data_IF_123808029963
#
_entry.id   IF_123808029963
#
_cell.length_a   1.000
_cell.length_b   1.000
_cell.length_c   1.000
_cell.angle_alpha   90.00
_cell.angle_beta   90.00
_cell.angle_gamma   90.00
#
_symmetry.space_group_name_H-M   'P 1'
#
loop_
_entity.id
_entity.type
_entity.pdbx_description
1 polymer ?
#
# COMPACT_ATOMS: atom_id res chain seq x y z
N UNK A 1 -1.57 -27.45 3.96
CA UNK A 1 -2.03 -26.63 4.35
C UNK A 1 -1.15 -25.61 5.40
N UNK A 2 -0.15 -24.37 4.66
CA UNK A 2 0.81 -23.42 5.66
C UNK A 2 -0.58 -23.09 6.97
N UNK A 3 0.25 -23.04 7.82
CA UNK A 3 -1.04 -22.37 9.18
C UNK A 3 -0.58 -21.08 8.56
N UNK A 4 -1.46 -20.21 8.65
CA UNK A 4 -2.09 -18.97 8.77
C UNK A 4 -0.66 -18.10 9.30
N UNK A 5 -0.29 -17.19 9.18
CA UNK A 5 0.88 -16.68 10.47
C UNK A 5 -0.31 -16.08 11.13
N UNK A 6 0.46 -16.48 12.50
CA UNK A 6 -0.74 -15.66 13.60
C UNK A 6 0.07 -14.09 13.90
N UNK A 7 -1.22 -13.23 14.44
CA UNK A 7 -0.70 -12.14 14.79
C UNK A 7 -0.46 -12.58 16.09
N UNK A 8 0.37 -11.61 16.75
CA UNK A 8 1.17 -11.49 18.05
C UNK A 8 0.62 -10.64 18.88
N UNK A 9 -0.17 -11.82 20.01
CA UNK A 9 -0.89 -11.18 21.00
C UNK A 9 -0.07 -9.67 22.03
N UNK A 10 0.85 -9.72 21.89
CA UNK A 10 1.93 -8.61 22.31
C UNK A 10 2.68 -7.88 21.35
N UNK A 11 2.52 -7.48 20.16
CA UNK A 11 3.08 -6.83 19.15
C UNK A 11 4.41 -5.76 19.48
N UNK A 12 5.30 -5.57 18.87
CA UNK A 12 6.15 -4.48 19.17
C UNK A 12 6.10 -3.75 18.07
N UNK A 13 5.55 -4.04 16.91
CA UNK A 13 4.97 -3.53 15.32
C UNK A 13 3.59 -3.43 15.48
N UNK A 14 2.85 -2.20 15.45
CA UNK A 14 1.68 -2.16 14.60
C UNK A 14 1.29 -1.56 13.34
N UNK A 15 1.43 -2.25 12.37
CA UNK A 15 1.49 -1.74 11.18
C UNK A 15 -0.22 -1.58 11.64
N UNK A 16 -0.77 -0.04 10.71
CA UNK A 16 -1.78 0.61 10.30
C UNK A 16 -2.37 0.41 9.19
N UNK A 17 -3.49 0.40 8.73
CA UNK A 17 -4.51 0.41 7.57
C UNK A 17 -6.07 0.86 8.21
N UNK A 18 -6.41 1.46 8.70
CA UNK A 18 -7.64 1.95 8.79
C UNK A 18 -8.74 1.88 7.56
N UNK A 19 -8.31 2.39 6.54
CA UNK A 19 -9.03 2.57 5.13
C UNK A 19 -9.68 1.50 4.91
N UNK A 20 -10.86 1.26 5.02
CA UNK A 20 -12.18 -0.07 4.21
C UNK A 20 -11.68 -0.21 2.89
N UNK A 21 -11.81 1.14 2.37
CA UNK A 21 -11.25 0.53 0.74
C UNK A 21 -10.25 0.45 0.22
N UNK A 22 -9.32 -0.59 -0.26
CA UNK A 22 -8.41 -1.07 -0.94
C UNK A 22 -7.59 0.02 -2.03
N UNK A 23 -6.54 0.46 -2.02
CA UNK A 23 -5.80 1.25 -2.40
C UNK A 23 -4.70 0.78 -2.81
N UNK A 24 -3.39 1.09 -3.62
CA UNK A 24 -2.15 1.09 -4.09
C UNK A 24 -1.29 0.85 -1.98
N UNK A 25 -2.20 2.10 -1.34
CA UNK A 25 -1.23 1.98 0.24
C UNK A 25 -1.77 0.49 1.13
N UNK A 26 -2.93 0.36 0.67
CA UNK A 26 -3.51 -1.40 1.33
C UNK A 26 -2.79 -2.54 0.49
N UNK A 27 -2.21 -2.15 -0.68
CA UNK A 27 -2.17 -3.51 -1.12
C UNK A 27 -0.54 -3.23 -0.93
N UNK A 28 -0.09 -2.51 -0.70
CA UNK A 28 1.57 -2.70 -0.21
C UNK A 28 1.67 -2.98 1.26
N UNK A 29 0.36 -2.88 2.03
CA UNK A 29 0.29 -3.18 3.60
C UNK A 29 0.36 -4.82 3.73
N UNK A 30 -0.65 -5.40 2.69
CA UNK A 30 -1.19 -6.42 2.31
C UNK A 30 -0.16 -7.34 2.03
N UNK A 31 0.91 -7.21 1.21
CA UNK A 31 2.19 -7.88 0.49
C UNK A 31 3.12 -7.79 1.63
N UNK A 32 3.36 -6.28 2.53
CA UNK A 32 4.40 -6.89 3.64
C UNK A 32 4.06 -7.42 4.82
N UNK A 33 2.95 -7.22 5.36
CA UNK A 33 2.06 -7.55 6.38
C UNK A 33 2.96 -9.10 6.68
N UNK A 34 2.60 -9.91 5.89
CA UNK A 34 2.80 -11.83 6.12
C UNK A 34 4.68 -11.80 6.01
N UNK A 35 5.26 -11.22 5.40
CA UNK A 35 6.57 -11.42 5.18
C UNK A 35 7.55 -10.92 6.36
N UNK A 36 6.23 -9.45 6.93
CA UNK A 36 6.62 -8.94 8.27
C UNK A 36 6.73 -9.77 9.47
N UNK A 37 5.49 -10.19 9.50
CA UNK A 37 5.15 -11.78 10.76
C UNK A 37 6.01 -12.46 10.82
N UNK A 38 6.79 -13.20 9.94
CA UNK A 38 8.22 -14.11 9.79
C UNK A 38 9.30 -13.18 10.96
N UNK A 39 9.52 -12.17 10.97
CA UNK A 39 11.02 -11.73 11.56
C UNK A 39 9.94 -11.51 12.98
N UNK A 40 9.05 -10.19 13.11
CA UNK A 40 8.98 -9.47 13.79
C UNK A 40 7.28 -9.73 14.55
N UNK A 41 7.74 -9.64 15.90
CA UNK A 41 5.98 -9.58 16.84
C UNK A 41 5.36 -8.79 16.16
N UNK A 42 4.37 -8.83 15.18
CA UNK A 42 3.60 -8.09 14.40
C UNK A 42 2.21 -7.93 14.63
N UNK A 43 1.54 -7.16 14.62
CA UNK A 43 -0.28 -6.52 14.89
C UNK A 43 -0.28 -5.92 13.32
N UNK A 44 -1.42 -5.77 13.40
CA UNK A 44 -2.25 -5.45 12.27
C UNK A 44 -3.13 -4.71 12.48
N UNK A 45 -3.58 -3.57 12.11
CA UNK A 45 -4.42 -2.25 12.79
C UNK A 45 -5.07 -2.17 11.70
N UNK A 46 -6.47 -2.90 11.25
CA UNK A 46 -7.35 -2.39 10.11
C UNK A 46 -8.13 -3.68 9.78
N UNK A 47 -8.79 -3.19 8.50
CA UNK A 47 -9.83 -4.09 8.13
C UNK A 47 -9.04 -5.83 7.92
N UNK A 48 -9.58 -7.01 7.90
CA UNK A 48 -9.45 -8.33 7.47
C UNK A 48 -8.89 -8.12 5.84
N UNK A 49 -7.55 -8.81 6.00
CA UNK A 49 -6.97 -8.15 4.56
C UNK A 49 -7.48 -9.57 3.70
N UNK A 50 -7.23 -9.32 2.47
CA UNK A 50 -7.54 -10.38 1.13
C UNK A 50 -7.00 -12.08 1.33
N UNK A 51 -5.70 -11.95 2.16
CA UNK A 51 -4.58 -12.46 2.33
C UNK A 51 -5.47 -13.50 4.02
N UNK A 52 -6.81 -13.39 4.62
CA UNK A 52 -6.86 -13.79 5.70
C UNK A 52 -6.10 -13.19 7.08
N UNK A 53 -5.72 -12.51 6.95
CA UNK A 53 -4.83 -11.70 8.08
C UNK A 53 -5.77 -10.89 8.85
N UNK A 54 -6.38 -11.42 9.95
CA UNK A 54 -7.46 -10.58 10.37
C UNK A 54 -6.83 -9.36 11.71
N UNK A 55 -7.11 -8.30 11.21
CA UNK A 55 -6.53 -7.11 12.24
C UNK A 55 -7.34 -7.03 12.87
N UNK A 56 -6.85 -6.11 14.12
CA UNK A 56 -7.42 -5.64 15.18
C UNK A 56 -8.16 -4.24 15.06
N UNK A 57 -9.00 -3.92 16.08
CA UNK A 57 -9.32 -2.98 16.43
C UNK A 57 -8.36 -1.53 16.87
N UNK A 58 -8.80 0.16 16.57
CA UNK A 58 -7.81 0.99 17.00
C UNK A 58 -7.85 0.73 18.41
N UNK A 59 -9.17 0.21 19.45
CA UNK A 59 -9.34 0.36 20.76
C UNK A 59 -8.02 -0.61 21.34
N UNK A 60 -8.22 -1.68 20.43
CA UNK A 60 -7.48 -2.93 20.99
C UNK A 60 -5.92 -2.67 20.49
N UNK A 61 -5.71 -1.98 20.06
CA UNK A 61 -4.12 -1.14 19.57
C UNK A 61 -3.88 -0.42 20.43
N UNK A 62 -4.77 0.53 21.18
CA UNK A 62 -4.58 1.46 22.34
C UNK A 62 -4.50 0.71 23.31
N UNK A 63 -5.36 -0.42 24.06
CA UNK A 63 -5.05 -1.22 24.93
C UNK A 63 -3.73 -1.87 25.04
N UNK A 64 -3.28 -2.60 24.01
CA UNK A 64 -2.39 -3.28 23.78
C UNK A 64 -0.83 -2.27 23.62
N UNK A 65 -1.68 -0.95 23.51
CA UNK A 65 0.03 0.02 23.71
C UNK A 65 0.25 0.53 25.31
N UNK A 66 -0.93 0.48 26.09
CA UNK A 66 -0.55 1.13 27.51
C UNK A 66 0.71 0.17 28.43
N UNK A 67 1.27 -0.60 28.32
CA UNK A 67 2.67 -1.17 27.85
C UNK A 67 3.40 -1.68 26.93
N UNK A 68 4.68 -0.82 27.29
CA UNK A 68 5.64 -1.92 26.03
C UNK A 68 5.95 -2.95 25.99
N UNK A 69 6.10 -3.52 24.41
CA UNK A 69 6.59 -4.79 24.83
C UNK A 69 7.65 -5.47 25.34
N UNK A 70 7.27 -6.84 25.84
CA UNK A 70 8.84 -7.42 26.80
C UNK A 70 10.28 -6.96 25.73
N UNK A 71 11.06 -6.22 26.67
CA UNK A 71 12.21 -6.39 25.92
C UNK A 71 12.44 -5.08 24.78
N UNK A 72 11.50 -4.24 25.08
CA UNK A 72 10.98 -2.62 24.56
C UNK A 72 10.99 -1.74 25.32
N UNK A 73 11.58 -0.19 25.33
CA UNK A 73 11.08 0.90 25.87
C UNK A 73 9.79 1.10 25.40
N UNK A 74 9.29 0.90 23.94
CA UNK A 74 8.51 1.52 23.15
C UNK A 74 7.85 0.45 22.36
N UNK A 75 6.63 0.56 22.06
CA UNK A 75 5.44 0.39 20.57
C UNK A 75 5.99 0.64 19.80
N UNK A 76 6.09 0.47 18.54
CA UNK A 76 6.05 1.12 17.05
C UNK A 76 4.85 1.19 16.85
N UNK A 77 4.18 2.07 16.12
CA UNK A 77 2.91 2.37 15.41
C UNK A 77 3.28 2.83 13.60
N UNK A 78 3.03 1.66 13.32
CA UNK A 78 3.71 2.25 11.34
C UNK A 78 2.34 2.79 10.91
N UNK A 79 2.27 4.07 10.65
CA UNK A 79 0.85 4.86 10.07
C UNK A 79 1.12 5.23 8.79
N UNK A 80 0.49 5.36 7.60
CA UNK A 80 0.36 5.85 6.54
C UNK A 80 -0.21 6.71 5.88
N UNK A 81 -1.65 7.24 6.59
CA UNK A 81 -2.40 8.28 6.00
C UNK A 81 -2.54 9.22 7.26
N UNK A 82 -3.07 10.09 6.88
CA UNK A 82 -3.21 11.60 8.40
C UNK A 82 -4.05 10.97 9.01
N UNK A 83 -5.34 10.17 8.67
CA UNK A 83 -6.15 9.84 10.38
C UNK A 83 -4.96 8.71 11.37
N UNK A 84 -4.21 8.09 10.51
CA UNK A 84 -3.69 7.09 11.41
C UNK A 84 -2.85 8.08 12.12
N UNK A 85 -1.60 9.12 11.52
CA UNK A 85 -0.95 9.97 12.07
C UNK A 85 -1.95 10.88 13.15
N UNK A 86 -3.19 10.87 13.24
CA UNK A 86 -3.50 11.68 13.94
C UNK A 86 -4.33 11.08 15.08
N UNK A 87 -4.52 9.73 15.15
CA UNK A 87 -4.76 8.61 16.27
C UNK A 87 -3.19 8.53 16.79
N UNK A 88 -2.45 8.37 15.74
CA UNK A 88 -1.04 7.89 16.44
C UNK A 88 -0.51 9.40 17.40
N UNK A 89 -0.70 10.26 17.07
CA UNK A 89 -0.47 11.61 17.82
C UNK A 89 -1.29 11.47 18.89
N UNK A 90 -2.42 11.39 19.00
CA UNK A 90 -3.30 11.46 20.40
C UNK A 90 -2.87 10.44 21.31
N UNK A 91 -2.78 9.46 21.05
CA UNK A 91 -2.39 8.20 21.68
C UNK A 91 -1.03 8.38 22.36
N UNK A 92 -0.15 9.31 21.51
CA UNK A 92 1.13 9.20 22.01
C UNK A 92 1.16 10.29 23.30
N UNK A 93 0.80 11.48 22.64
CA UNK A 93 1.19 13.12 23.25
C UNK A 93 -0.30 13.31 24.04
N UNK A 94 -1.40 12.52 24.21
CA UNK A 94 -2.66 13.31 24.99
C UNK A 94 -2.37 11.99 25.95
N UNK A 95 -2.59 10.55 25.71
CA UNK A 95 -2.86 9.36 26.35
C UNK A 95 -1.65 9.12 27.15
N UNK A 96 -0.08 9.46 26.46
CA UNK A 96 0.88 9.06 26.91
C UNK A 96 1.43 7.65 27.04
N UNK A 97 1.01 6.67 26.03
CA UNK A 97 0.91 5.85 25.44
C UNK A 97 2.53 5.76 25.21
N UNK A 98 3.66 4.54 25.75
CA UNK A 98 4.89 4.39 25.41
C UNK A 98 5.00 3.39 23.70
N UNK A 99 4.87 4.59 22.99
CA UNK A 99 4.88 4.38 21.26
C UNK A 99 5.60 4.99 20.48
N UNK A 100 6.37 5.06 19.87
CA UNK A 100 7.15 5.56 18.50
C UNK A 100 6.24 5.76 17.03
N UNK A 101 6.14 6.54 16.09
CA UNK A 101 4.96 6.84 15.24
C UNK A 101 6.09 6.75 14.45
N UNK A 102 5.92 6.15 13.39
CA UNK A 102 6.77 5.91 12.35
C UNK A 102 5.62 6.07 11.13
N UNK A 103 5.88 6.93 9.74
CA UNK A 103 4.94 7.42 9.05
C UNK A 103 6.13 6.68 7.38
N UNK A 104 4.83 6.10 6.52
CA UNK A 104 5.57 6.04 5.20
C UNK A 104 5.09 6.67 3.84
N UNK A 105 5.58 7.68 3.70
CA UNK A 105 5.54 8.54 2.41
C UNK A 105 5.61 8.17 1.21
N UNK A 106 4.89 7.55 0.51
CA UNK A 106 4.61 7.46 -1.23
C UNK A 106 4.28 8.40 -2.10
N UNK A 107 3.96 9.79 -1.84
CA UNK A 107 3.53 10.49 -2.35
C UNK A 107 4.92 11.57 -3.36
N UNK A 108 4.48 11.96 -4.51
CA UNK A 108 5.88 12.43 -5.33
C UNK A 108 5.44 14.04 -5.08
N UNK A 109 5.09 14.70 -4.26
CA UNK A 109 3.85 15.73 -4.23
C UNK A 109 4.20 16.57 -3.32
N UNK A 110 4.01 17.58 -3.28
CA UNK A 110 4.52 18.46 -1.56
C UNK A 110 3.26 18.81 -1.14
N UNK A 111 3.43 17.90 0.40
CA UNK A 111 1.82 17.73 1.12
C UNK A 111 1.57 19.57 1.56
N UNK A 112 0.40 19.81 1.71
CA UNK A 112 -0.48 20.97 2.13
C UNK A 112 -0.02 20.87 3.85
N UNK A 113 -0.26 21.94 4.34
CA UNK A 113 0.06 22.08 5.61
C UNK A 113 -0.31 21.22 6.77
N UNK A 114 -1.19 20.84 6.80
CA UNK A 114 -1.55 19.83 7.56
C UNK A 114 -0.82 18.59 7.88
N UNK A 115 -0.77 18.19 6.75
CA UNK A 115 -0.20 16.82 6.54
C UNK A 115 1.14 17.22 6.82
N UNK A 116 1.72 18.28 6.50
CA UNK A 116 3.38 18.38 6.80
C UNK A 116 3.07 18.49 8.28
N UNK A 117 2.73 18.96 8.90
CA UNK A 117 2.41 19.37 10.00
C UNK A 117 2.68 17.88 10.86
N UNK A 118 1.64 17.16 10.23
CA UNK A 118 1.51 16.08 11.23
C UNK A 118 2.79 14.90 10.86
N UNK A 119 3.45 14.78 9.47
CA UNK A 119 4.55 14.24 9.17
C UNK A 119 5.48 14.68 10.10
N UNK A 120 5.72 15.99 10.57
CA UNK A 120 7.21 16.59 11.03
C UNK A 120 6.57 16.12 12.71
N UNK A 121 5.75 15.53 12.86
CA UNK A 121 5.85 15.10 14.04
C UNK A 121 5.76 13.31 14.24
N UNK A 122 6.20 12.55 13.36
CA UNK A 122 6.57 11.55 13.33
C UNK A 122 8.28 11.15 14.18
N UNK A 123 7.66 10.34 14.72
CA UNK A 123 9.57 9.91 15.03
C UNK A 123 10.53 9.38 14.31
N UNK A 124 9.82 8.93 13.28
CA UNK A 124 10.71 8.45 12.10
C UNK A 124 9.80 8.68 10.69
N UNK A 125 10.42 8.69 9.52
CA UNK A 125 9.57 9.01 8.55
C UNK A 125 10.54 8.30 7.21
N UNK A 126 9.98 7.57 6.56
CA UNK A 126 10.67 6.58 5.28
C UNK A 126 9.61 6.93 4.16
N UNK A 127 10.78 7.17 3.04
CA UNK A 127 9.98 7.42 1.94
C UNK A 127 10.31 6.68 1.09
N UNK A 128 9.20 6.13 0.19
CA UNK A 128 9.36 5.15 -1.12
C UNK A 128 9.81 5.50 -2.58
N UNK A 129 10.59 6.68 -2.43
CA UNK A 129 11.68 7.11 -3.70
C UNK A 129 12.41 8.27 -3.14
N UNK A 130 13.53 9.02 -3.61
CA UNK A 130 14.16 9.82 -3.19
C UNK A 130 13.19 11.23 -3.87
N UNK A 131 12.01 11.16 -4.73
CA UNK A 131 11.64 12.52 -4.98
C UNK A 131 10.21 12.29 -3.86
N UNK A 132 10.20 11.48 -3.06
CA UNK A 132 8.82 11.51 -2.26
C UNK A 132 9.64 11.44 -0.74
N UNK A 133 11.08 11.42 -0.77
CA UNK A 133 11.85 12.20 0.14
C UNK A 133 11.85 13.59 0.19
N UNK A 134 12.32 13.85 -0.69
CA UNK A 134 12.21 15.41 -1.26
C UNK A 134 11.00 16.30 -0.62
N UNK A 135 9.89 15.50 -0.64
CA UNK A 135 8.07 16.06 -0.71
C UNK A 135 8.01 16.15 1.45
N UNK A 136 8.96 15.56 1.63
CA UNK A 136 8.30 15.29 3.05
C UNK A 136 9.76 15.78 3.94
N UNK A 137 9.24 16.48 5.28
CA UNK A 137 10.50 16.84 6.55
C UNK A 137 10.88 15.78 6.86
N UNK A 138 11.68 15.64 7.24
CA UNK A 138 12.34 14.83 8.13
C UNK A 138 12.63 13.36 8.09
N UNK A 139 12.99 13.20 6.80
CA UNK A 139 13.18 11.62 6.21
C UNK A 139 14.02 11.18 6.90
N UNK A 140 13.87 10.17 7.19
CA UNK A 140 14.72 8.77 8.01
C UNK A 140 15.74 8.21 6.91
N UNK A 141 14.66 7.47 5.98
CA UNK A 141 15.29 6.96 5.04
C UNK A 141 14.42 6.72 4.00
N UNK A 142 15.53 6.25 2.91
CA UNK A 142 14.76 5.98 1.77
C UNK A 142 14.81 4.23 1.27
N UNK A 143 13.16 3.87 1.50
CA UNK A 143 13.29 2.38 1.13
C UNK A 143 12.76 2.13 0.09
N UNK A 144 12.48 1.64 -1.26
CA UNK A 144 11.87 1.18 -2.35
C UNK A 144 10.73 0.37 -1.82
N UNK A 145 10.05 0.47 -2.71
CA UNK A 145 8.46 -0.47 -2.44
C UNK A 145 9.52 -1.94 -2.97
N UNK A 146 9.27 -2.86 -2.27
CA UNK A 146 9.07 -4.45 -3.37
C UNK A 146 7.90 -4.95 -3.58
N UNK A 147 8.28 -5.89 -4.37
CA UNK A 147 7.18 -6.72 -5.12
C UNK A 147 7.47 -8.30 -4.53
N UNK A 148 6.58 -9.12 -4.82
CA UNK A 148 6.35 -10.39 -4.36
C UNK A 148 6.78 -11.41 -5.62
N UNK A 149 8.10 -11.70 -5.23
CA UNK A 149 8.78 -12.40 -6.27
C UNK A 149 8.17 -13.98 -6.92
N UNK A 150 7.28 -14.38 -5.35
CA UNK A 150 6.64 -15.56 -6.16
C UNK A 150 5.65 -15.42 -7.02
N UNK A 151 4.67 -14.23 -6.91
CA UNK A 151 3.75 -13.75 -7.49
C UNK A 151 4.21 -13.48 -8.80
N UNK A 152 5.29 -13.05 -8.79
CA UNK A 152 6.03 -11.71 -10.35
C UNK A 152 7.56 -12.22 -10.38
N UNK A 153 7.39 -13.38 -10.45
CA UNK A 153 8.29 -14.27 -11.33
C UNK A 153 8.80 -13.83 -12.59
N UNK A 154 9.53 -14.17 -13.22
CA UNK A 154 10.29 -13.37 -14.83
C UNK A 154 9.82 -15.27 -15.27
N UNK A 155 8.84 -14.59 -16.54
CA UNK A 155 8.55 -16.07 -17.55
C UNK A 155 8.83 -15.64 -18.77
N UNK A 156 8.90 -16.77 -19.52
CA UNK A 156 8.68 -16.77 -20.72
C UNK A 156 7.82 -16.14 -21.65
N UNK A 157 8.11 -14.90 -22.50
CA UNK A 157 7.01 -13.65 -23.05
C UNK A 157 5.78 -14.18 -23.70
N UNK A 158 6.65 -15.61 -24.72
CA UNK A 158 5.46 -16.22 -25.77
C UNK A 158 4.75 -17.03 -25.05
N UNK A 159 5.63 -17.58 -24.22
CA UNK A 159 4.47 -18.72 -23.59
C UNK A 159 3.49 -18.43 -22.71
N UNK A 160 3.59 -16.69 -21.94
CA UNK A 160 2.94 -16.57 -21.27
C UNK A 160 1.70 -15.41 -21.94
N UNK A 161 1.95 -15.08 -23.15
CA UNK A 161 1.42 -14.57 -23.96
C UNK A 161 0.27 -15.46 -24.51
N UNK A 162 1.06 -16.72 -25.14
CA UNK A 162 -0.01 -17.52 -25.20
C UNK A 162 -0.98 -17.94 -24.15
N UNK A 163 -0.44 -18.50 -22.89
CA UNK A 163 -1.44 -18.66 -21.79
C UNK A 163 -2.48 -17.75 -21.66
N UNK A 164 -2.42 -16.78 -22.30
CA UNK A 164 -3.29 -15.21 -21.89
C UNK A 164 -4.67 -15.37 -22.43
N UNK A 165 -4.08 -16.63 -23.82
CA UNK A 165 -5.40 -16.77 -25.06
C UNK A 165 -5.87 -15.20 -25.30
N UNK A 166 -4.95 -14.00 -25.39
CA UNK A 166 -5.05 -12.74 -26.49
C UNK A 166 -4.79 -12.92 -27.69
N UNK A 167 -5.66 -12.31 -29.00
CA UNK A 167 -5.21 -12.49 -30.10
C UNK A 167 -3.65 -11.59 -30.19
N UNK A 168 -3.27 -12.11 -31.54
CA UNK A 168 -2.15 -11.49 -32.10
C UNK A 168 -0.64 -11.85 -31.15
N UNK A 169 0.63 -10.97 -31.57
CA UNK A 169 1.52 -11.71 -31.14
C UNK A 169 1.87 -10.71 -30.14
N UNK A 170 1.77 -9.35 -29.86
CA UNK A 170 2.16 -8.34 -29.12
C UNK A 170 0.83 -7.63 -28.05
N UNK A 171 1.31 -7.57 -26.99
CA UNK A 171 0.51 -7.33 -26.20
C UNK A 171 1.16 -5.81 -25.79
N UNK A 172 -0.07 -4.33 -26.02
CA UNK A 172 0.14 -3.23 -25.33
C UNK A 172 -0.84 -3.41 -24.50
N UNK A 173 -0.59 -2.63 -22.94
CA UNK A 173 -1.25 -2.68 -21.87
C UNK A 173 -0.98 -1.49 -21.17
N UNK A 174 -1.98 -1.03 -20.61
CA UNK A 174 -2.56 -0.01 -19.58
C UNK A 174 -2.71 -1.05 -18.60
N UNK A 175 -2.62 -0.53 -16.91
CA UNK A 175 -2.91 -1.21 -15.97
C UNK A 175 -3.06 0.05 -15.04
N UNK A 176 -4.44 -0.14 -13.92
CA UNK A 176 -4.12 0.51 -12.89
C UNK A 176 -6.09 0.69 -12.96
N UNK A 177 -6.44 1.64 -12.48
CA UNK A 177 -7.84 2.16 -12.49
C UNK A 177 -7.93 2.28 -13.52
N UNK A 178 -9.39 2.11 -14.26
CA UNK A 178 -10.14 3.17 -15.36
C UNK A 178 -11.03 4.59 -14.64
N UNK A 179 -10.27 5.28 -15.01
CA UNK A 179 -10.79 6.66 -14.32
C UNK A 179 -9.83 7.63 -15.28
N UNK A 180 -10.94 8.77 -15.54
CA UNK A 180 -10.15 9.84 -16.13
C UNK A 180 -8.89 10.08 -15.95
N UNK A 181 -8.57 10.70 -14.84
CA UNK A 181 -7.18 11.02 -14.46
C UNK A 181 -6.14 9.58 -14.92
N UNK A 182 -6.58 8.61 -15.52
CA UNK A 182 -5.62 7.91 -15.71
C UNK A 182 -5.32 7.75 -17.45
N UNK A 183 -5.68 8.56 -18.01
CA UNK A 183 -5.90 8.64 -19.17
C UNK A 183 -5.90 7.36 -20.32
N UNK A 184 -7.20 6.31 -19.28
CA UNK A 184 -7.35 5.61 -20.08
C UNK A 184 -8.38 5.51 -21.60
N UNK A 185 -9.11 7.04 -21.32
CA UNK A 185 -9.64 6.96 -22.54
C UNK A 185 -8.12 7.57 -23.60
N UNK A 186 -7.59 8.46 -23.79
CA UNK A 186 -6.33 8.43 -24.83
C UNK A 186 -5.93 7.22 -25.01
N UNK A 187 -5.50 6.24 -23.91
CA UNK A 187 -4.95 5.13 -24.47
C UNK A 187 -5.73 4.32 -25.46
N UNK A 188 -7.04 4.20 -25.02
CA UNK A 188 -7.93 3.43 -26.28
C UNK A 188 -8.36 4.34 -27.79
N UNK A 189 -8.36 6.08 -27.43
CA UNK A 189 -7.89 6.40 -28.53
C UNK A 189 -6.89 6.26 -29.68
N UNK A 190 -5.83 6.38 -28.78
CA UNK A 190 -4.50 5.73 -29.62
C UNK A 190 -4.49 4.06 -29.78
N UNK A 191 -5.32 3.44 -29.72
CA UNK A 191 -4.76 2.23 -30.24
C UNK A 191 -6.14 1.88 -31.00
N UNK A 192 -7.29 2.73 -30.80
CA UNK A 192 -8.45 2.72 -32.32
C UNK A 192 -7.43 3.35 -33.51
N UNK A 193 -6.92 4.00 -33.51
CA UNK A 193 -5.89 4.73 -34.30
C UNK A 193 -5.05 3.89 -35.09
N UNK A 194 -3.93 2.84 -34.07
CA UNK A 194 -2.84 2.02 -34.26
C UNK A 194 -3.39 0.64 -35.09
N UNK A 195 -3.93 -0.03 -34.09
CA UNK A 195 -4.33 -1.55 -34.45
C UNK A 195 -4.82 -1.30 -35.71
N UNK A 196 -5.54 -0.88 -36.18
CA UNK A 196 -5.66 -1.29 -38.22
C UNK A 196 -4.02 -0.95 -39.06
N UNK A 197 -3.53 -0.77 -38.31
CA UNK A 197 -1.99 -0.59 -38.98
C UNK A 197 -1.51 -2.05 -38.78
N UNK A 198 -1.61 -1.95 -37.42
CA UNK A 198 -0.69 -3.13 -36.37
C UNK A 198 -1.97 -4.53 -36.01
N UNK A 199 -1.69 -5.17 -37.33
CA UNK A 199 -3.23 -6.35 -36.90
C UNK A 199 -2.09 -7.32 -35.79
N UNK A 200 -0.58 -7.93 -35.63
CA UNK A 200 -0.35 -8.63 -34.58
C UNK A 200 0.03 -7.78 -33.02
N UNK A 201 -1.00 -6.55 -33.09
CA UNK A 201 -1.12 -5.65 -31.75
C UNK A 201 -2.17 -6.00 -30.64
N UNK A 202 -2.51 -6.33 -29.79
CA UNK A 202 -3.75 -6.55 -28.90
C UNK A 202 -3.60 -5.06 -28.03
N UNK A 203 -4.44 -4.37 -27.83
CA UNK A 203 -4.74 -3.65 -26.65
C UNK A 203 -5.34 -4.22 -24.90
N UNK A 204 -4.92 -4.42 -24.11
CA UNK A 204 -5.05 -4.44 -22.70
C UNK A 204 -5.57 -3.37 -21.52
N UNK A 205 -6.44 -3.38 -21.56
CA UNK A 205 -7.17 -2.61 -20.18
C UNK A 205 -7.44 -3.38 -18.93
N UNK A 206 -6.40 -3.34 -18.25
CA UNK A 206 -6.35 -4.39 -16.87
C UNK A 206 -6.34 -3.57 -15.67
N UNK A 207 -7.50 -3.27 -15.22
CA UNK A 207 -7.93 -2.29 -13.97
C UNK A 207 -9.41 -2.17 -13.72
N UNK A 208 -9.98 -2.31 -12.43
CA UNK A 208 -11.32 -2.22 -12.48
C UNK A 208 -11.75 -0.31 -11.78
N UNK A 209 -13.24 0.27 -12.63
CA UNK A 209 -13.71 0.78 -12.28
C UNK A 209 -14.68 1.26 -11.37
N UNK A 210 -14.60 2.38 -10.63
CA UNK A 210 -15.11 2.80 -9.44
C UNK A 210 -16.77 2.67 -9.97
N UNK A 211 -17.46 2.69 -8.69
CA UNK A 211 -18.95 2.68 -9.24
C UNK A 211 -19.08 4.35 -9.63
N UNK A 212 -18.62 4.96 -8.99
CA UNK A 212 -19.19 6.42 -9.72
C UNK A 212 -18.13 6.75 -10.98
N UNK A 213 -17.41 5.84 -11.49
CA UNK A 213 -16.80 6.10 -12.67
C UNK A 213 -17.44 5.14 -13.29
N UNK A 214 -18.41 4.66 -13.28
CA UNK A 214 -18.94 3.32 -13.99
C UNK A 214 -19.13 3.79 -15.72
N UNK A 215 -19.86 4.93 -15.60
CA UNK A 215 -19.88 5.19 -16.97
C UNK A 215 -19.10 6.01 -18.23
N UNK A 216 -17.82 5.76 -17.22
CA UNK A 216 -16.06 5.95 -18.00
C UNK A 216 -15.90 4.57 -18.55
N UNK A 217 -16.30 3.61 -18.00
CA UNK A 217 -15.98 2.22 -18.60
C UNK A 217 -17.13 1.54 -20.04
N UNK A 218 -17.99 2.08 -20.26
CA UNK A 218 -18.67 2.14 -21.65
C UNK A 218 -18.28 3.12 -22.81
#
# INVERSE_FOLDING_TARGET
MEAHPRLSDDPEVIVFNLKQRYTGVSATVNALVPLQMKQWRLGYCGTTQSNGVVGMGWREAISVSRRPPPGRPFRIWHVRRDPEMMLGLWARDVLRLPIRLVFTSAAQHVHGAIPRWLISRMDAVIATTQKAADCVPNTTAVVHHGIDLARFSVVDKSAAWAESGLPGRYGIGVFGRVRPDKGTDVFVDAMLALLPRYPDFTAVIAGLAQPKHAAYET
#
